data_IF_939931732876
#
_entry.id   IF_939931732876
#
_cell.length_a   1.000
_cell.length_b   1.000
_cell.length_c   1.000
_cell.angle_alpha   90.00
_cell.angle_beta   90.00
_cell.angle_gamma   90.00
#
_symmetry.space_group_name_H-M   'P 1'
#
loop_
_entity.id
_entity.type
_entity.pdbx_description
1 polymer ?
#
# COMPACT_ATOMS: atom_id res chain seq x y z
N UNK A 1 18.28 -15.40 -1.95
CA UNK A 1 19.13 -15.80 -0.63
C UNK A 1 20.16 -15.35 -0.48
N UNK A 2 21.41 -14.89 -1.11
CA UNK A 2 22.47 -14.27 -1.03
C UNK A 2 22.44 -13.30 0.20
N UNK A 3 21.22 -12.10 -0.09
CA UNK A 3 21.31 -11.30 1.28
C UNK A 3 21.31 -11.67 2.53
N UNK A 4 20.03 -12.73 3.03
CA UNK A 4 19.77 -13.41 3.85
C UNK A 4 20.79 -13.80 4.39
N UNK A 5 22.05 -14.27 3.63
CA UNK A 5 22.94 -15.25 4.13
C UNK A 5 23.72 -13.80 5.16
N UNK A 6 24.24 -12.84 3.87
CA UNK A 6 24.78 -11.88 4.17
C UNK A 6 24.17 -11.09 5.43
N UNK A 7 23.50 -11.17 5.86
CA UNK A 7 22.38 -10.66 6.46
C UNK A 7 22.78 -10.89 7.40
N UNK A 8 22.24 -12.02 8.04
CA UNK A 8 22.28 -13.29 9.12
C UNK A 8 23.74 -13.37 9.85
N UNK A 9 24.84 -14.17 8.69
CA UNK A 9 26.51 -14.04 8.97
C UNK A 9 26.91 -12.65 9.55
N UNK A 10 26.70 -11.49 8.49
CA UNK A 10 27.25 -10.62 8.88
C UNK A 10 26.88 -9.87 10.43
N UNK A 11 25.59 -10.08 10.66
CA UNK A 11 25.50 -9.58 11.90
C UNK A 11 25.77 -10.25 13.10
N UNK A 12 26.55 -11.18 13.05
CA UNK A 12 26.97 -12.18 13.72
C UNK A 12 28.34 -11.89 14.03
N UNK A 13 29.07 -11.78 12.74
CA UNK A 13 30.56 -11.38 12.32
C UNK A 13 31.04 -10.17 12.63
N UNK A 14 29.98 -9.29 12.30
CA UNK A 14 30.78 -7.96 12.29
C UNK A 14 30.06 -7.02 13.18
N UNK A 15 30.95 -6.27 13.70
CA UNK A 15 30.17 -4.69 14.39
C UNK A 15 28.81 -4.14 13.56
N UNK A 16 28.46 -3.45 14.11
CA UNK A 16 26.91 -2.35 13.86
C UNK A 16 27.48 -2.11 12.72
N UNK A 17 28.89 -0.78 12.75
CA UNK A 17 28.98 -0.03 11.25
C UNK A 17 29.86 -0.87 10.10
N UNK A 18 30.08 -1.35 10.46
CA UNK A 18 31.04 -2.53 8.88
C UNK A 18 29.78 -3.45 8.67
N UNK A 19 28.98 -3.99 9.27
CA UNK A 19 28.06 -4.46 8.84
C UNK A 19 27.13 -3.54 8.18
N UNK A 20 26.77 -2.55 8.36
CA UNK A 20 25.66 -1.69 8.28
C UNK A 20 25.78 -1.41 6.40
N UNK A 21 27.55 -0.63 6.52
CA UNK A 21 28.47 -0.65 5.01
C UNK A 21 28.60 -1.14 4.15
N UNK A 22 28.76 -2.58 4.23
CA UNK A 22 29.00 -4.18 3.54
C UNK A 22 27.48 -4.10 3.15
N UNK A 23 26.20 -4.24 3.91
CA UNK A 23 25.21 -4.56 3.87
C UNK A 23 24.92 -3.61 2.47
N UNK A 24 24.97 -2.34 3.17
CA UNK A 24 23.98 -1.13 2.24
C UNK A 24 24.76 -0.91 0.79
N UNK A 25 25.97 -1.39 0.68
CA UNK A 25 26.98 -1.39 -0.49
C UNK A 25 26.58 -2.67 -0.98
N UNK A 26 26.35 -3.85 -0.89
CA UNK A 26 26.26 -4.95 -1.90
C UNK A 26 24.44 -4.79 -1.83
N UNK A 27 23.39 -4.32 -1.44
CA UNK A 27 22.34 -4.01 -1.72
C UNK A 27 22.55 -3.19 -2.79
N UNK A 28 22.89 -1.62 -2.54
CA UNK A 28 23.43 -0.87 -3.80
C UNK A 28 23.98 -2.14 -5.24
N UNK A 29 24.69 -2.27 -4.78
CA UNK A 29 24.92 -3.16 -5.90
C UNK A 29 23.90 -4.12 -6.46
N UNK A 30 23.62 -4.91 -6.14
CA UNK A 30 22.06 -5.43 -6.70
C UNK A 30 21.39 -4.86 -7.13
N UNK A 31 21.03 -3.70 -6.42
CA UNK A 31 19.97 -2.88 -7.31
C UNK A 31 20.35 -2.01 -8.80
N UNK A 32 22.01 -1.90 -8.65
CA UNK A 32 22.39 -1.66 -10.14
C UNK A 32 22.47 -2.56 -11.10
N UNK A 33 22.50 -3.66 -10.32
CA UNK A 33 22.61 -4.87 -11.73
C UNK A 33 20.80 -5.24 -12.17
N UNK A 34 19.93 -5.49 -10.77
CA UNK A 34 18.43 -5.70 -11.72
C UNK A 34 17.50 -4.75 -11.90
N UNK A 35 18.08 -3.31 -12.15
CA UNK A 35 17.06 -1.89 -12.01
C UNK A 35 18.40 -1.11 -13.27
N UNK A 36 18.92 -0.36 -12.98
CA UNK A 36 19.81 0.45 -13.93
C UNK A 36 20.71 1.32 -12.88
N UNK A 37 21.90 1.74 -13.06
CA UNK A 37 22.78 3.21 -12.24
C UNK A 37 22.02 4.07 -12.25
N UNK A 38 21.16 4.43 -12.89
CA UNK A 38 20.34 5.72 -13.68
C UNK A 38 19.40 5.82 -12.19
N UNK A 39 18.42 4.62 -12.20
CA UNK A 39 17.62 4.50 -11.13
C UNK A 39 17.71 4.54 -9.45
N UNK A 40 18.86 3.70 -9.56
CA UNK A 40 19.81 3.88 -8.14
C UNK A 40 20.31 5.05 -7.74
N UNK A 41 21.20 5.88 -8.53
CA UNK A 41 21.86 7.36 -8.29
C UNK A 41 20.36 8.05 -8.19
N UNK A 42 19.38 8.58 -8.85
CA UNK A 42 18.05 9.22 -8.91
C UNK A 42 17.42 9.38 -7.50
N UNK A 43 17.27 7.06 -6.76
CA UNK A 43 16.97 7.40 -5.48
C UNK A 43 18.06 7.79 -4.47
N UNK A 44 19.21 7.32 -4.59
CA UNK A 44 20.27 8.05 -3.61
C UNK A 44 20.13 9.18 -3.59
N UNK A 45 20.15 10.31 -4.82
CA UNK A 45 19.73 11.69 -4.94
C UNK A 45 18.74 12.10 -4.14
N UNK A 46 17.55 11.74 -4.65
CA UNK A 46 16.44 11.64 -3.67
C UNK A 46 16.20 12.10 -1.87
N UNK A 47 17.24 11.06 -1.95
CA UNK A 47 17.27 10.56 -0.03
C UNK A 47 18.49 11.09 0.46
N UNK A 48 19.50 11.77 -0.61
CA UNK A 48 20.51 12.54 -0.26
C UNK A 48 19.78 14.37 0.10
N UNK A 49 18.96 14.61 -0.62
CA UNK A 49 18.56 16.06 -0.58
C UNK A 49 17.84 15.84 0.70
N UNK A 50 16.65 15.04 0.68
CA UNK A 50 15.85 15.17 1.79
C UNK A 50 16.71 14.87 3.32
N UNK A 51 17.55 14.26 3.39
CA UNK A 51 18.44 13.93 4.76
C UNK A 51 18.94 15.27 5.30
N UNK A 52 19.72 16.03 3.84
CA UNK A 52 19.85 17.17 4.27
C UNK A 52 19.70 18.13 4.42
N UNK A 53 17.98 18.30 3.70
CA UNK A 53 17.17 19.27 3.87
C UNK A 53 16.96 19.07 5.50
N UNK A 54 16.57 18.12 5.95
CA UNK A 54 15.88 17.56 7.01
C UNK A 54 16.83 17.95 8.35
N UNK A 55 18.17 17.67 7.87
CA UNK A 55 19.46 17.96 8.98
C UNK A 55 19.42 19.54 9.10
N UNK A 56 19.19 20.77 8.31
CA UNK A 56 19.20 22.11 8.63
C UNK A 56 17.90 22.24 9.05
N UNK A 57 16.91 21.82 8.51
CA UNK A 57 15.42 22.10 8.95
C UNK A 57 14.34 21.59 9.63
N UNK A 58 14.55 20.87 10.94
CA UNK A 58 14.15 19.97 11.73
C UNK A 58 12.60 20.40 11.80
N UNK A 59 11.89 20.12 10.22
CA UNK A 59 10.72 20.53 10.84
C UNK A 59 9.71 19.71 9.64
N UNK A 60 8.57 18.88 10.32
CA UNK A 60 8.03 17.69 9.61
C UNK A 60 7.67 18.37 8.08
N UNK A 61 7.14 19.92 8.00
CA UNK A 61 6.91 20.31 7.32
C UNK A 61 8.23 20.05 6.12
N UNK A 62 9.30 20.74 6.20
CA UNK A 62 10.18 20.14 5.69
C UNK A 62 10.49 19.02 4.68
N UNK A 63 10.25 18.10 5.25
CA UNK A 63 10.22 16.30 4.65
C UNK A 63 8.97 16.52 3.37
N UNK A 64 7.86 17.18 3.89
CA UNK A 64 6.95 17.31 2.89
C UNK A 64 7.36 18.14 1.42
N UNK A 65 7.81 19.73 1.71
CA UNK A 65 8.19 20.30 0.97
C UNK A 65 9.56 19.92 -0.10
N UNK A 66 10.81 18.95 0.42
CA UNK A 66 11.82 17.97 0.47
C UNK A 66 10.76 17.03 -0.77
N UNK A 67 10.15 16.23 -0.27
CA UNK A 67 9.92 15.04 -0.94
C UNK A 67 8.96 15.48 -2.41
N UNK A 68 7.51 16.24 -1.47
CA UNK A 68 6.37 16.11 -2.70
C UNK A 68 7.08 16.38 -4.35
N UNK A 69 7.69 18.07 -4.52
CA UNK A 69 8.12 18.18 -5.85
C UNK A 69 9.21 17.38 -6.58
N UNK A 70 10.17 16.93 -5.33
CA UNK A 70 10.69 15.33 -6.47
C UNK A 70 10.03 14.45 -6.64
N UNK A 71 9.06 13.94 -6.08
CA UNK A 71 8.09 12.86 -6.75
C UNK A 71 7.21 13.18 -7.55
N UNK A 72 6.58 14.57 -7.57
CA UNK A 72 5.97 15.38 -8.77
C UNK A 72 6.70 15.12 -9.94
N UNK A 73 8.32 15.46 -10.08
CA UNK A 73 9.13 15.98 -10.96
C UNK A 73 9.34 14.44 -11.77
N UNK A 74 10.04 13.65 -11.00
CA UNK A 74 10.05 12.21 -11.26
C UNK A 74 8.79 11.15 -12.22
N UNK A 75 7.62 11.53 -11.55
CA UNK A 75 6.54 10.97 -11.88
C UNK A 75 5.64 11.54 -13.49
N UNK A 76 6.41 12.68 -13.14
CA UNK A 76 6.14 13.29 -14.46
C UNK A 76 6.35 13.10 -15.54
N UNK A 77 8.30 12.72 -15.34
CA UNK A 77 8.99 12.86 -16.07
C UNK A 77 9.67 11.33 -16.58
N UNK A 78 8.67 10.28 -16.33
CA UNK A 78 9.41 8.83 -16.52
C UNK A 78 9.58 8.85 -17.24
N UNK A 79 9.62 8.88 -18.67
CA UNK A 79 10.33 8.27 -19.95
C UNK A 79 11.81 8.77 -19.84
N UNK A 80 12.11 9.76 -19.72
CA UNK A 80 13.44 10.30 -19.15
C UNK A 80 14.57 9.35 -18.45
N UNK A 81 14.03 8.74 -17.94
CA UNK A 81 14.70 8.11 -16.32
C UNK A 81 14.94 6.87 -16.76
N UNK A 82 13.87 5.84 -17.19
CA UNK A 82 13.57 4.83 -17.71
C UNK A 82 12.52 4.27 -18.82
N UNK A 83 12.92 3.20 -19.78
CA UNK A 83 12.06 3.21 -20.78
C UNK A 83 10.44 2.11 -19.88
N UNK A 84 10.79 1.69 -19.15
CA UNK A 84 9.83 1.42 -18.33
C UNK A 84 9.70 2.02 -17.22
N UNK A 85 8.32 2.64 -17.10
CA UNK A 85 7.94 3.41 -15.55
C UNK A 85 7.69 2.80 -14.72
N UNK A 86 6.93 1.39 -14.77
CA UNK A 86 7.38 0.52 -13.81
C UNK A 86 7.98 0.65 -13.14
N UNK A 87 8.77 0.43 -13.23
CA UNK A 87 10.53 0.25 -12.56
C UNK A 87 10.61 1.80 -11.57
N UNK A 88 10.21 2.83 -12.15
CA UNK A 88 10.22 3.76 -11.29
C UNK A 88 8.66 4.01 -10.36
N UNK A 89 7.71 3.51 -10.71
CA UNK A 89 6.99 3.65 -9.87
C UNK A 89 7.16 2.23 -8.34
N UNK A 90 7.70 1.39 -8.30
CA UNK A 90 7.92 0.23 -7.87
C UNK A 90 9.31 0.63 -6.92
N UNK A 91 10.44 1.46 -7.83
CA UNK A 91 11.67 1.47 -6.49
C UNK A 91 11.71 2.38 -6.07
N UNK A 92 11.77 3.68 -7.39
CA UNK A 92 12.26 4.91 -6.93
C UNK A 92 11.10 5.83 -5.65
N UNK A 93 9.56 5.14 -5.97
CA UNK A 93 8.66 6.12 -5.57
C UNK A 93 8.72 5.38 -3.87
N UNK A 94 9.02 3.65 -3.77
CA UNK A 94 8.83 3.33 -2.57
C UNK A 94 10.50 3.85 -1.14
N UNK A 95 11.36 3.75 -2.38
CA UNK A 95 12.33 4.60 -1.84
C UNK A 95 12.06 6.14 -1.25
N UNK A 96 11.55 6.65 -1.39
CA UNK A 96 11.08 7.93 -1.12
C UNK A 96 9.73 7.98 -0.15
N UNK A 97 9.25 6.93 -0.14
CA UNK A 97 8.37 6.58 1.00
C UNK A 97 9.48 6.25 2.71
N UNK A 98 10.46 5.41 2.47
CA UNK A 98 11.35 5.36 3.22
C UNK A 98 12.12 6.49 3.41
N UNK A 99 12.48 6.91 2.68
CA UNK A 99 13.09 8.35 2.96
C UNK A 99 12.20 9.54 4.24
N UNK A 100 10.82 9.67 3.42
CA UNK A 100 10.00 10.34 4.08
C UNK A 100 9.49 9.57 5.11
N UNK A 101 9.90 8.04 5.44
CA UNK A 101 9.88 7.62 7.34
C UNK A 101 10.97 7.54 7.82
N UNK A 102 11.96 7.67 7.52
CA UNK A 102 13.38 7.87 8.32
C UNK A 102 13.45 9.49 8.83
N UNK A 103 13.10 10.48 8.14
CA UNK A 103 13.41 12.07 8.35
C UNK A 103 12.03 12.42 9.03
N UNK A 104 10.66 11.79 9.06
CA UNK A 104 9.60 12.11 10.06
C UNK A 104 9.72 11.63 11.13
N UNK A 105 10.40 10.10 11.96
CA UNK A 105 10.42 9.23 12.65
C UNK A 105 11.99 10.11 13.03
N UNK A 106 13.00 10.02 13.00
CA UNK A 106 13.72 10.69 13.16
C UNK A 106 13.72 12.67 14.15
N UNK A 107 12.99 13.27 13.06
CA UNK A 107 12.31 14.47 13.76
C UNK A 107 11.40 14.27 14.73
N UNK A 108 10.84 13.34 15.17
CA UNK A 108 9.99 12.71 16.55
C UNK A 108 10.83 11.94 17.07
N UNK A 109 11.93 11.82 17.28
CA UNK A 109 12.98 10.88 17.86
C UNK A 109 13.59 9.89 17.94
N UNK A 110 12.52 8.99 17.23
CA UNK A 110 13.34 7.63 16.82
C UNK A 110 14.23 7.25 16.29
N UNK A 111 15.25 6.25 16.81
CA UNK A 111 16.45 5.91 16.30
C UNK A 111 17.65 7.39 16.76
N UNK A 112 16.99 7.90 17.57
CA UNK A 112 18.60 9.16 18.23
C UNK A 112 19.29 7.91 19.09
N UNK A 113 20.52 8.31 18.76
CA UNK A 113 21.62 7.15 19.87
C UNK A 113 22.74 8.73 19.86
N UNK A 114 22.87 9.00 21.34
CA UNK A 114 23.80 10.36 21.89
C UNK A 114 24.85 10.76 20.99
N UNK A 115 25.38 9.83 20.67
CA UNK A 115 26.51 9.51 20.00
C UNK A 115 26.84 9.84 18.26
N UNK A 116 25.59 9.86 18.07
CA UNK A 116 25.85 9.59 15.68
C UNK A 116 25.90 10.86 15.78
N UNK A 117 27.24 10.55 15.02
CA UNK A 117 27.17 11.82 14.11
C UNK A 117 26.98 11.77 12.50
N UNK A 118 26.52 12.67 12.20
CA UNK A 118 26.07 12.93 10.77
C UNK A 118 26.09 11.38 9.82
N UNK A 119 27.53 11.56 9.60
CA UNK A 119 27.62 9.99 8.50
C UNK A 119 26.96 9.02 9.10
N UNK A 120 27.15 8.49 10.23
CA UNK A 120 26.16 7.01 10.77
C UNK A 120 24.71 7.27 10.63
N UNK A 121 24.25 8.38 10.98
CA UNK A 121 22.68 9.04 10.63
C UNK A 121 22.03 8.98 9.42
N UNK A 122 23.28 9.15 7.96
CA UNK A 122 23.07 9.62 6.86
C UNK A 122 23.01 7.25 6.54
N UNK A 123 24.13 6.97 6.93
CA UNK A 123 24.14 5.36 6.41
C UNK A 123 23.39 4.37 7.43
N UNK A 124 22.78 4.68 8.52
CA UNK A 124 21.54 4.01 9.28
C UNK A 124 20.32 4.53 7.62
N UNK A 125 20.29 5.49 7.58
CA UNK A 125 18.92 6.04 6.68
C UNK A 125 19.34 5.36 5.57
N UNK A 126 20.39 4.56 4.67
CA UNK A 126 20.68 4.28 3.23
C UNK A 126 20.46 2.65 4.07
N UNK A 127 20.97 2.21 5.23
CA UNK A 127 20.84 0.70 5.43
C UNK A 127 19.26 0.69 5.95
N UNK A 128 18.37 1.20 6.41
CA UNK A 128 17.14 1.19 6.11
C UNK A 128 16.16 0.93 4.72
N UNK A 129 16.68 1.73 4.16
CA UNK A 129 15.98 1.76 2.99
C UNK A 129 16.24 1.25 2.11
N UNK A 130 17.84 0.80 1.54
CA UNK A 130 18.47 -0.35 1.26
C UNK A 130 18.24 -2.19 1.79
N UNK A 131 17.63 -1.83 2.43
CA UNK A 131 17.04 -3.07 3.22
C UNK A 131 16.18 -4.53 2.06
N UNK A 132 16.90 -4.97 1.85
CA UNK A 132 16.39 -5.64 0.97
C UNK A 132 14.78 -6.28 0.98
N UNK A 133 14.40 -6.70 1.72
CA UNK A 133 12.77 -7.44 2.13
C UNK A 133 11.70 -6.04 2.19
N UNK A 134 12.44 -5.32 2.20
CA UNK A 134 11.56 -3.70 2.49
C UNK A 134 11.54 -2.69 1.26
N UNK A 135 12.65 -3.15 0.41
CA UNK A 135 12.92 -1.98 -0.32
C UNK A 135 11.70 -1.66 -1.41
N UNK A 136 10.53 -2.81 -2.06
CA UNK A 136 10.16 -2.56 -3.04
C UNK A 136 8.58 -2.54 -3.14
N UNK A 137 8.41 -3.54 -1.90
CA UNK A 137 6.73 -3.62 -1.49
C UNK A 137 6.30 -3.55 0.26
N UNK A 138 7.00 -3.76 0.71
CA UNK A 138 6.68 -3.95 1.88
C UNK A 138 7.31 -2.58 2.83
N UNK A 139 5.77 -1.52 2.92
CA UNK A 139 6.74 -0.63 3.77
C UNK A 139 6.37 -0.79 5.45
N UNK A 140 7.39 -0.53 5.16
CA UNK A 140 7.85 -0.74 7.32
C UNK A 140 8.28 0.76 8.15
N UNK A 141 7.50 1.20 8.21
CA UNK A 141 8.50 2.46 9.27
C UNK A 141 9.17 2.30 9.85
N UNK A 142 9.82 3.14 9.69
CA UNK A 142 11.65 3.86 10.65
C UNK A 142 11.45 3.20 11.87
N UNK A 143 10.41 3.66 12.91
CA UNK A 143 10.51 3.45 13.89
C UNK A 143 9.83 1.77 14.49
N UNK A 144 9.57 1.13 13.11
CA UNK A 144 9.20 0.08 13.32
C UNK A 144 10.04 -1.20 13.35
N UNK A 145 10.89 -0.56 12.00
CA UNK A 145 12.12 -0.92 11.29
C UNK A 145 13.23 -1.41 12.62
N UNK A 146 13.27 -0.21 13.27
CA UNK A 146 14.84 -0.21 14.21
C UNK A 146 13.93 -0.56 15.95
N UNK A 147 12.88 -0.74 15.81
CA UNK A 147 12.06 -2.12 17.43
C UNK A 147 12.39 -3.27 16.54
N UNK A 148 11.70 -3.77 15.21
CA UNK A 148 12.65 -4.89 14.87
C UNK A 148 13.92 -5.51 14.78
N UNK A 149 14.67 -4.28 14.46
CA UNK A 149 15.99 -4.81 14.37
C UNK A 149 16.94 -4.86 15.91
N UNK A 150 16.42 -4.08 17.02
CA UNK A 150 16.33 -4.28 18.09
C UNK A 150 15.80 -5.84 18.92
N UNK A 151 14.73 -5.78 18.39
CA UNK A 151 14.06 -7.36 18.79
C UNK A 151 14.44 -8.29 18.69
N UNK A 152 15.01 -8.16 17.01
CA UNK A 152 15.34 -9.76 16.58
C UNK A 152 16.41 -10.46 17.15
N UNK A 153 17.45 -9.80 18.15
CA UNK A 153 18.73 -11.18 18.65
C UNK A 153 18.12 -11.59 19.79
N UNK A 154 17.17 -10.62 20.63
CA UNK A 154 16.41 -11.45 21.90
C UNK A 154 15.11 -12.70 20.99
N UNK A 155 14.59 -12.79 20.25
CA UNK A 155 13.45 -13.36 19.61
C UNK A 155 14.41 -14.76 19.10
N UNK A 156 13.31 -15.59 19.65
CA UNK A 156 14.13 -17.13 19.09
C UNK A 156 13.31 -16.98 17.86
N UNK A 157 13.96 -17.77 16.82
CA UNK A 157 13.17 -17.85 15.72
C UNK A 157 12.23 -19.01 15.50
N UNK A 158 11.18 -19.19 14.68
CA UNK A 158 10.24 -19.77 14.57
C UNK A 158 10.46 -20.29 13.21
N UNK A 159 11.34 -21.73 13.07
CA UNK A 159 11.30 -22.16 11.63
C UNK A 159 9.89 -22.66 11.27
N UNK A 160 9.12 -23.24 12.03
CA UNK A 160 8.19 -23.76 11.85
C UNK A 160 7.18 -23.22 11.23
N UNK A 161 6.69 -21.50 11.76
CA UNK A 161 6.10 -20.68 10.96
C UNK A 161 6.99 -20.16 9.77
N UNK A 162 7.95 -19.79 9.44
CA UNK A 162 8.89 -19.67 8.33
C UNK A 162 8.56 -20.23 7.63
N UNK A 163 8.64 -21.65 7.31
CA UNK A 163 8.23 -22.66 6.76
C UNK A 163 6.81 -22.66 6.01
N UNK A 164 6.09 -23.20 6.82
CA UNK A 164 4.60 -22.90 7.11
C UNK A 164 4.37 -21.54 6.15
N UNK A 165 4.54 -20.48 6.49
CA UNK A 165 4.19 -19.24 6.10
C UNK A 165 4.52 -19.10 4.27
N UNK A 166 5.98 -19.66 3.93
CA UNK A 166 6.21 -20.29 2.74
C UNK A 166 5.82 -20.69 1.68
N UNK A 167 5.51 -22.03 2.66
CA UNK A 167 4.50 -23.31 1.80
C UNK A 167 2.99 -22.72 1.30
N UNK A 168 2.64 -21.30 2.48
CA UNK A 168 0.78 -20.76 2.15
C UNK A 168 1.43 -20.13 0.54
N UNK A 169 2.84 -19.38 0.89
CA UNK A 169 2.73 -18.71 -0.81
C UNK A 169 3.08 -19.22 -1.66
N UNK A 170 3.49 -20.21 -1.88
CA UNK A 170 3.71 -21.22 -2.81
C UNK A 170 2.87 -21.86 -3.67
N UNK A 171 1.36 -22.14 -2.30
CA UNK A 171 0.37 -22.38 -3.07
C UNK A 171 -0.78 -21.72 -4.07
N UNK A 172 -0.94 -20.31 -3.05
CA UNK A 172 -1.36 -19.39 -4.15
C UNK A 172 -0.62 -18.52 -5.19
N UNK A 173 0.60 -18.87 -4.98
CA UNK A 173 1.43 -18.89 -6.30
C UNK A 173 0.70 -19.83 -7.23
N UNK A 174 1.01 -21.06 -7.17
CA UNK A 174 0.21 -22.11 -7.74
C UNK A 174 -0.91 -22.33 -8.21
N UNK A 175 -1.90 -21.71 -7.36
CA UNK A 175 -3.37 -21.41 -7.55
C UNK A 175 -3.37 -20.34 -8.54
N UNK A 176 -2.75 -19.58 -8.44
CA UNK A 176 -2.58 -18.12 -9.57
C UNK A 176 -2.14 -18.52 -10.76
N UNK A 177 -0.92 -19.09 -10.96
CA UNK A 177 -0.61 -20.44 -12.26
C UNK A 177 -1.65 -20.69 -12.95
N UNK A 178 -1.99 -21.22 -12.48
CA UNK A 178 -2.96 -22.42 -12.98
C UNK A 178 -4.42 -21.65 -13.52
N UNK A 179 -4.45 -20.62 -12.72
CA UNK A 179 -5.72 -20.42 -12.93
C UNK A 179 -5.94 -19.20 -13.86
N UNK A 180 -4.61 -18.68 -14.40
CA UNK A 180 -4.07 -17.94 -15.52
C UNK A 180 -4.00 -19.14 -16.81
N UNK A 181 -3.62 -20.14 -16.46
CA UNK A 181 -4.11 -20.88 -18.16
C UNK A 181 -5.18 -21.24 -18.42
N UNK A 182 -6.27 -20.88 -17.53
CA UNK A 182 -7.79 -21.02 -18.33
C UNK A 182 -8.45 -19.76 -18.07
N UNK A 183 -8.32 -18.67 -17.19
CA UNK A 183 -9.07 -17.47 -17.66
C UNK A 183 -7.85 -16.38 -17.91
N UNK A 184 -8.29 -16.18 -19.36
CA UNK A 184 -7.59 -15.21 -20.01
C UNK A 184 -8.19 -14.15 -19.80
N UNK A 185 -8.44 -13.07 -18.63
CA UNK A 185 -9.10 -12.29 -18.45
C UNK A 185 -8.31 -10.60 -19.02
N UNK A 186 -6.78 -10.84 -18.70
CA UNK A 186 -6.25 -9.70 -19.55
C UNK A 186 -6.17 -9.65 -20.98
N UNK A 187 -5.98 -10.86 -21.59
CA UNK A 187 -6.56 -10.75 -23.16
C UNK A 187 -7.94 -9.69 -23.71
N UNK A 188 -8.82 -10.82 -22.41
CA UNK A 188 -10.15 -9.97 -23.29
C UNK A 188 -10.02 -8.44 -22.88
N UNK A 189 -9.55 -7.62 -21.39
CA UNK A 189 -9.54 -6.16 -21.28
C UNK A 189 -8.41 -5.79 -22.51
N UNK A 190 -8.11 -6.01 -22.88
CA UNK A 190 -6.87 -5.78 -24.13
C UNK A 190 -7.72 -5.42 -25.33
N UNK A 191 -8.68 -6.27 -25.67
CA UNK A 191 -9.44 -6.50 -26.60
C UNK A 191 -10.75 -5.62 -26.49
N UNK A 192 -11.36 -4.36 -26.01
CA UNK A 192 -12.13 -3.92 -25.86
C UNK A 192 -13.23 -4.04 -26.83
N UNK A 193 -13.08 -4.34 -28.03
CA UNK A 193 -13.97 -4.72 -28.67
C UNK A 193 -14.90 -6.07 -28.44
N UNK A 194 -13.80 -6.96 -28.61
CA UNK A 194 -14.44 -8.38 -28.18
C UNK A 194 -15.72 -8.21 -26.17
N UNK A 195 -14.29 -7.13 -25.61
CA UNK A 195 -15.52 -7.47 -24.68
C UNK A 195 -16.78 -6.45 -24.21
N UNK A 196 -17.24 -5.61 -25.22
CA UNK A 196 -18.43 -5.08 -26.05
C UNK A 196 -19.45 -6.09 -26.41
N UNK A 197 -18.93 -7.46 -26.30
CA UNK A 197 -19.89 -8.17 -27.24
C UNK A 197 -20.29 -9.25 -26.03
N UNK A 198 -19.73 -9.08 -25.08
CA UNK A 198 -19.60 -10.05 -23.69
C UNK A 198 -20.98 -9.72 -23.09
N UNK A 199 -22.08 -10.63 -22.56
CA UNK A 199 -23.36 -10.45 -22.20
C UNK A 199 -22.97 -9.88 -20.58
N UNK A 200 -23.96 -9.43 -19.65
CA UNK A 200 -23.80 -8.72 -18.68
C UNK A 200 -23.41 -9.70 -17.17
N UNK A 201 -23.77 -10.99 -17.20
CA UNK A 201 -23.11 -11.54 -16.32
C UNK A 201 -21.54 -12.29 -16.04
N UNK A 202 -21.27 -12.33 -17.95
CA UNK A 202 -20.03 -12.46 -18.01
C UNK A 202 -18.92 -11.31 -18.04
N UNK A 203 -19.41 -10.12 -17.73
CA UNK A 203 -18.51 -8.68 -18.11
C UNK A 203 -18.88 -9.10 -16.51
N UNK A 204 -19.96 -8.96 -15.52
CA UNK A 204 -19.68 -8.84 -13.99
C UNK A 204 -18.83 -9.95 -13.45
N UNK A 205 -18.92 -11.23 -14.26
CA UNK A 205 -17.76 -12.42 -13.56
C UNK A 205 -16.09 -11.94 -14.48
N UNK A 206 -16.64 -11.63 -15.06
CA UNK A 206 -14.55 -10.17 -15.13
C UNK A 206 -14.54 -9.28 -14.62
N UNK A 207 -15.39 -8.35 -14.06
CA UNK A 207 -14.61 -7.65 -12.78
C UNK A 207 -14.27 -8.65 -11.64
N UNK A 208 -15.44 -9.31 -11.41
CA UNK A 208 -14.71 -10.34 -10.10
C UNK A 208 -13.34 -10.42 -10.35
N UNK A 209 -13.04 -11.20 -11.56
CA UNK A 209 -11.59 -11.80 -11.61
C UNK A 209 -10.63 -10.68 -11.89
N UNK A 210 -11.22 -10.35 -12.23
CA UNK A 210 -9.94 -8.67 -12.05
C UNK A 210 -9.55 -8.55 -10.91
N UNK A 211 -10.31 -8.38 -9.76
CA UNK A 211 -10.48 -8.11 -8.60
C UNK A 211 -9.31 -9.18 -7.62
N UNK A 212 -10.06 -10.15 -7.83
CA UNK A 212 -9.42 -11.65 -7.45
C UNK A 212 -7.74 -11.76 -7.92
N UNK A 213 -7.88 -11.63 -9.07
CA UNK A 213 -6.11 -11.80 -9.38
C UNK A 213 -5.49 -10.77 -9.48
N UNK A 214 -5.84 -9.40 -8.58
CA UNK A 214 -4.77 -8.42 -8.03
C UNK A 214 -4.99 -8.72 -7.12
N UNK A 215 -5.77 -9.03 -6.11
CA UNK A 215 -5.28 -9.60 -4.78
C UNK A 215 -4.41 -10.72 -4.33
N UNK A 216 -4.47 -11.90 -5.64
CA UNK A 216 -3.93 -12.94 -5.24
C UNK A 216 -2.11 -12.23 -5.66
N UNK A 217 -2.37 -11.39 -6.67
CA UNK A 217 -0.48 -10.56 -7.53
C UNK A 217 -0.06 -9.98 -5.77
N UNK A 218 -1.29 -9.53 -5.23
CA UNK A 218 -0.45 -9.11 -3.88
C UNK A 218 0.00 -9.37 -3.01
N UNK A 219 -0.92 -10.45 -2.94
CA UNK A 219 -0.72 -11.66 -2.25
C UNK A 219 1.15 -12.13 -2.19
N UNK A 220 1.49 -12.42 -3.16
CA UNK A 220 2.97 -12.91 -3.94
C UNK A 220 3.65 -11.63 -3.63
N UNK A 221 3.34 -10.71 -4.37
CA UNK A 221 4.16 -9.63 -3.89
C UNK A 221 4.44 -9.24 -2.77
N UNK A 222 3.86 -9.06 -1.72
CA UNK A 222 3.78 -8.75 -0.19
C UNK A 222 4.87 -10.17 0.66
N UNK A 223 3.90 -11.11 0.11
CA UNK A 223 4.63 -12.69 0.73
C UNK A 223 5.89 -13.25 0.41
N UNK A 224 6.46 -12.51 -0.83
CA UNK A 224 8.04 -13.44 -1.38
C UNK A 224 9.06 -11.99 -0.43
N UNK A 225 9.01 -11.43 -0.36
CA UNK A 225 9.63 -10.43 0.58
C UNK A 225 9.71 -11.14 1.85
N UNK A 226 8.35 -10.61 2.14
CA UNK A 226 7.97 -11.02 4.06
C UNK A 226 8.32 -12.43 4.61
N UNK A 227 9.07 -13.32 3.37
CA UNK A 227 9.59 -14.62 3.78
C UNK A 227 10.71 -14.41 4.46
N UNK A 228 11.78 -13.64 3.31
CA UNK A 228 12.78 -13.07 3.42
C UNK A 228 13.20 -12.38 4.63
N UNK A 229 12.11 -11.85 4.87
CA UNK A 229 12.33 -10.69 6.13
C UNK A 229 12.43 -11.64 7.29
N UNK A 230 11.41 -12.44 7.30
CA UNK A 230 11.28 -14.00 8.04
C UNK A 230 12.49 -14.76 8.84
N UNK A 231 13.17 -15.01 7.35
CA UNK A 231 14.62 -15.24 7.52
C UNK A 231 15.29 -14.67 8.33
N UNK A 232 15.45 -13.63 8.68
CA UNK A 232 16.26 -12.73 8.94
C UNK A 232 15.39 -12.18 10.46
N UNK A 233 14.78 -12.99 10.59
CA UNK A 233 14.06 -12.66 12.16
C UNK A 233 13.62 -11.58 12.31
N UNK A 234 13.19 -10.70 11.30
CA UNK A 234 12.20 -9.62 11.43
C UNK A 234 10.67 -10.02 10.94
N UNK A 235 9.60 -9.06 11.38
CA UNK A 235 8.41 -9.79 11.58
C UNK A 235 7.40 -8.69 10.96
N UNK A 236 7.44 -8.48 9.64
CA UNK A 236 6.78 -7.37 9.13
C UNK A 236 5.22 -8.16 8.61
N UNK A 237 4.35 -6.82 8.76
CA UNK A 237 2.96 -7.61 9.02
C UNK A 237 2.67 -6.96 7.37
N UNK A 238 3.04 -7.87 6.66
CA UNK A 238 2.52 -7.55 4.99
C UNK A 238 0.86 -7.19 5.23
N UNK A 239 0.23 -6.51 3.90
CA UNK A 239 -0.62 -6.63 3.60
C UNK A 239 -2.20 -8.00 3.34
N UNK A 240 -2.02 -8.28 2.53
CA UNK A 240 -3.25 -9.58 2.51
C UNK A 240 -2.16 -11.45 2.01
N UNK A 241 -2.39 -11.81 3.45
CA UNK A 241 -1.24 -13.27 3.32
C UNK A 241 -2.22 -14.19 2.62
N UNK A 242 -3.63 -14.14 2.17
CA UNK A 242 -4.59 -15.21 1.71
C UNK A 242 -5.58 -14.41 0.93
N UNK A 243 -6.56 -15.32 0.27
CA UNK A 243 -7.68 -14.15 -0.15
C UNK A 243 -8.34 -14.01 0.96
N UNK A 244 -8.74 -12.54 1.21
CA UNK A 244 -9.28 -12.30 3.08
C UNK A 244 -10.54 -12.93 2.93
N UNK A 245 -11.69 -12.94 4.25
CA UNK A 245 -12.52 -12.84 4.09
C UNK A 245 -12.74 -11.53 4.34
N UNK A 246 -11.96 -10.13 4.32
CA UNK A 246 -12.40 -9.53 4.00
C UNK A 246 -13.13 -8.48 2.15
N UNK A 247 -12.73 -9.20 0.99
CA UNK A 247 -13.05 -9.45 -0.22
C UNK A 247 -14.99 -10.24 -0.48
N UNK A 248 -14.86 -11.37 0.69
CA UNK A 248 -15.90 -12.03 0.10
C UNK A 248 -16.62 -12.45 1.17
N UNK A 249 -16.46 -12.48 2.56
CA UNK A 249 -17.68 -12.70 3.77
C UNK A 249 -17.09 -11.73 5.07
N UNK A 250 -16.73 -10.63 5.00
CA UNK A 250 -16.70 -9.49 6.28
C UNK A 250 -17.23 -8.10 5.65
N UNK A 251 -17.88 -7.74 7.11
CA UNK A 251 -18.51 -6.14 7.37
C UNK A 251 -18.14 -4.76 6.00
N UNK A 252 -18.62 -5.13 5.15
CA UNK A 252 -18.04 -4.32 3.82
C UNK A 252 -17.44 -2.62 4.54
N UNK A 253 -16.60 -2.57 5.32
CA UNK A 253 -16.13 -1.57 5.77
C UNK A 253 -15.03 -1.09 4.20
N UNK A 254 -15.19 0.09 3.57
CA UNK A 254 -13.68 0.31 2.58
C UNK A 254 -12.92 0.88 3.43
N UNK A 255 -12.84 1.29 4.62
CA UNK A 255 -11.52 1.99 5.63
C UNK A 255 -11.02 0.33 5.83
N UNK A 256 -11.58 -0.30 6.16
CA UNK A 256 -11.56 -2.08 6.97
C UNK A 256 -10.30 -2.92 5.90
N UNK A 257 -10.51 -3.02 3.67
CA UNK A 257 -10.35 -3.15 2.95
C UNK A 257 -8.79 -2.42 2.65
N UNK A 258 -8.95 -1.20 3.20
CA UNK A 258 -7.70 -0.77 2.38
C UNK A 258 -6.51 -1.04 3.91
N UNK A 259 -6.86 -0.58 4.64
CA UNK A 259 -6.08 -1.26 5.82
C UNK A 259 -6.19 -2.71 5.71
N UNK A 260 -6.16 -3.21 5.69
CA UNK A 260 -5.73 -4.90 5.74
C UNK A 260 -5.10 -5.38 4.08
N UNK A 261 -5.33 -4.51 2.84
CA UNK A 261 -4.84 -4.88 1.98
C UNK A 261 -3.44 -4.42 2.00
N UNK A 262 -3.09 -3.20 2.37
CA UNK A 262 -1.14 -2.54 2.71
C UNK A 262 -1.56 -2.04 3.65
N UNK A 263 -0.99 -3.01 4.44
CA UNK A 263 -0.66 -2.35 6.16
C UNK A 263 0.15 -1.42 6.09
N UNK A 264 1.11 -1.28 5.37
CA UNK A 264 2.49 -0.49 5.80
C UNK A 264 2.40 0.83 4.60
N UNK A 265 1.39 0.76 3.94
CA UNK A 265 0.79 2.40 3.70
C UNK A 265 -0.51 2.95 4.40
N UNK A 266 -1.18 2.15 4.58
CA UNK A 266 -2.28 2.69 5.98
C UNK A 266 -1.39 2.74 7.12
N UNK A 267 -0.47 2.60 7.64
CA UNK A 267 0.35 2.86 8.65
C UNK A 267 0.85 4.32 8.42
N UNK A 268 1.67 4.48 6.82
CA UNK A 268 2.21 5.58 6.41
C UNK A 268 1.46 6.99 6.39
N UNK A 269 0.07 6.79 5.69
CA UNK A 269 -0.97 7.49 5.73
C UNK A 269 -1.27 8.13 7.48
N UNK A 270 -1.77 7.23 7.97
CA UNK A 270 -2.15 7.22 9.18
C UNK A 270 -1.35 8.38 10.41
N UNK A 271 0.31 8.02 10.24
CA UNK A 271 0.92 8.22 10.98
C UNK A 271 1.71 9.83 10.43
N UNK A 272 1.56 9.92 9.13
CA UNK A 272 2.73 11.02 8.86
C UNK A 272 1.68 12.24 7.64
N UNK A 273 0.37 11.61 7.58
CA UNK A 273 -0.73 12.70 7.06
C UNK A 273 -1.85 12.57 8.16
N UNK A 274 -2.46 11.90 8.40
CA UNK A 274 -4.06 11.76 8.78
C UNK A 274 -4.00 12.21 10.76
N UNK A 275 -3.33 11.94 11.15
CA UNK A 275 -3.09 12.10 12.48
C UNK A 275 -2.54 13.54 12.54
N UNK A 276 -1.50 13.93 12.39
CA UNK A 276 -1.21 15.12 12.29
C UNK A 276 -1.77 16.19 12.15
N UNK A 277 -3.19 15.67 10.61
CA UNK A 277 -4.27 16.70 10.18
C UNK A 277 -5.02 16.68 11.42
N UNK A 278 -5.24 15.97 12.19
CA UNK A 278 -6.54 15.51 12.84
C UNK A 278 -6.29 16.15 13.95
N UNK A 279 -5.08 16.30 14.62
CA UNK A 279 -5.00 16.63 15.92
C UNK A 279 -4.64 18.14 16.09
N UNK A 280 -5.06 18.24 17.53
CA UNK A 280 -5.60 17.76 18.76
C UNK A 280 -7.34 16.89 19.05
N UNK A 281 -8.29 17.49 17.49
CA UNK A 281 -9.23 17.87 18.07
C UNK A 281 -10.20 16.68 17.52
N UNK A 282 -9.69 16.06 16.60
CA UNK A 282 -10.43 15.16 15.59
C UNK A 282 -11.82 15.07 15.45
N UNK A 283 -11.78 16.53 15.01
CA UNK A 283 -13.18 17.18 14.85
C UNK A 283 -13.46 16.65 13.28
N UNK A 284 -14.76 16.16 12.75
CA UNK A 284 -15.27 15.97 11.27
C UNK A 284 -14.07 16.51 10.16
N UNK A 285 -14.82 18.18 10.40
CA UNK A 285 -13.67 18.50 9.39
C UNK A 285 -11.97 18.38 9.19
N UNK A 286 -11.53 18.09 9.86
CA UNK A 286 -10.23 17.50 10.41
C UNK A 286 -10.08 16.33 9.74
N UNK A 287 -11.03 15.70 10.18
CA UNK A 287 -10.98 13.84 9.30
C UNK A 287 -10.98 14.01 7.98
N UNK A 288 -11.93 14.94 7.13
CA UNK A 288 -12.35 15.04 5.97
C UNK A 288 -11.09 15.89 4.89
N UNK A 289 -10.45 16.61 6.14
CA UNK A 289 -9.41 16.95 5.80
C UNK A 289 -7.58 16.04 5.40
N UNK A 290 -8.10 15.24 6.34
CA UNK A 290 -6.76 13.88 6.55
C UNK A 290 -7.28 12.84 5.23
N UNK A 291 -8.52 12.96 4.84
CA UNK A 291 -8.69 12.23 3.73
C UNK A 291 -8.49 12.68 2.60
N UNK A 292 -8.64 14.00 2.18
CA UNK A 292 -8.82 14.70 0.83
C UNK A 292 -7.37 14.69 1.14
N UNK A 293 -6.31 14.88 1.89
CA UNK A 293 -4.88 15.43 1.51
C UNK A 293 -4.47 13.39 1.81
N UNK A 294 -4.57 12.81 2.16
CA UNK A 294 -3.95 11.12 2.01
C UNK A 294 -4.10 11.13 0.67
N UNK A 295 -5.64 11.15 0.09
CA UNK A 295 -5.99 10.69 -1.28
C UNK A 295 -5.00 11.60 -2.47
N UNK A 296 -5.26 12.92 -2.41
CA UNK A 296 -4.08 13.95 -3.19
C UNK A 296 -3.05 13.59 -3.26
N UNK A 297 -1.88 12.78 -2.19
CA UNK A 297 -0.96 12.46 -1.89
C UNK A 297 -0.72 10.55 -3.44
N UNK A 298 -1.86 9.90 -2.97
CA UNK A 298 -2.55 8.64 -4.06
C UNK A 298 -2.72 8.91 -5.32
N UNK A 299 -3.01 10.15 -5.71
CA UNK A 299 -3.36 10.63 -6.80
C UNK A 299 -2.13 11.19 -7.21
N UNK A 300 -1.09 11.93 -6.89
CA UNK A 300 -0.27 12.06 -7.08
C UNK A 300 0.98 10.99 -7.52
N UNK A 301 0.99 10.06 -6.82
CA UNK A 301 1.73 8.93 -6.87
C UNK A 301 1.40 8.20 -7.69
N UNK A 302 0.05 7.66 -8.28
CA UNK A 302 -0.70 6.76 -9.69
C UNK A 302 -0.41 7.59 -10.88
N UNK A 303 -0.60 9.02 -10.81
CA UNK A 303 -0.78 10.06 -11.84
C UNK A 303 -2.11 10.56 -12.07
N UNK A 304 -2.39 11.54 -12.71
CA UNK A 304 -3.71 12.51 -12.63
C UNK A 304 -4.19 11.43 -13.98
N UNK A 305 -4.08 10.69 -14.25
CA UNK A 305 -5.06 9.97 -15.33
C UNK A 305 -6.92 9.69 -14.87
N UNK A 306 -7.38 10.15 -16.25
CA UNK A 306 -9.15 9.73 -15.81
C UNK A 306 -9.54 8.71 -14.94
N UNK A 307 -9.12 7.80 -14.93
CA UNK A 307 -9.55 6.45 -14.56
C UNK A 307 -9.00 6.52 -13.03
N UNK A 308 -7.62 7.11 -12.77
CA UNK A 308 -7.45 7.56 -11.17
C UNK A 308 -7.73 8.61 -10.53
N UNK A 309 -8.39 9.37 -10.96
CA UNK A 309 -9.52 10.30 -11.34
C UNK A 309 -10.99 9.30 -10.27
N UNK A 310 -11.47 9.10 -11.53
CA UNK A 310 -12.52 8.08 -10.62
C UNK A 310 -12.29 8.08 -9.88
N UNK A 311 -11.46 6.38 -9.69
CA UNK A 311 -11.48 5.61 -8.48
C UNK A 311 -11.38 6.45 -7.27
N UNK A 312 -10.29 7.67 -7.25
CA UNK A 312 -9.99 8.46 -6.04
C UNK A 312 -11.22 8.92 -5.65
N UNK A 313 -11.79 9.86 -6.57
CA UNK A 313 -13.67 10.24 -6.13
C UNK A 313 -14.56 9.37 -5.37
N UNK A 314 -14.84 8.24 -6.29
CA UNK A 314 -15.52 7.16 -5.88
C UNK A 314 -15.20 6.58 -4.56
N UNK A 315 -13.60 6.34 -4.14
CA UNK A 315 -13.65 5.96 -2.72
C UNK A 315 -13.58 6.91 -1.51
N UNK A 316 -13.65 8.44 -2.23
CA UNK A 316 -13.65 8.90 -1.28
C UNK A 316 -14.69 9.26 -0.86
N UNK A 317 -15.77 9.12 -1.87
CA UNK A 317 -17.50 9.61 -1.22
C UNK A 317 -17.60 8.33 -0.68
N UNK A 318 -17.42 6.87 -1.03
CA UNK A 318 -17.86 5.97 -0.58
C UNK A 318 -17.16 5.71 1.58
N UNK A 319 -16.11 6.76 1.43
CA UNK A 319 -15.72 6.47 2.58
C UNK A 319 -15.46 7.45 3.32
N UNK A 320 -16.12 8.97 2.91
CA UNK A 320 -17.10 9.90 3.97
C UNK A 320 -18.87 9.55 4.26
N UNK A 321 -19.57 8.61 3.30
CA UNK A 321 -20.52 8.40 3.36
C UNK A 321 -20.55 7.19 5.06
N UNK A 322 -19.44 6.36 4.40
CA UNK A 322 -19.07 5.41 5.75
C UNK A 322 -18.97 6.50 7.21
N UNK A 323 -17.79 7.31 7.52
CA UNK A 323 -17.84 8.18 8.53
C UNK A 323 -18.71 8.95 9.06
N UNK A 324 -19.56 9.68 7.82
CA UNK A 324 -21.02 9.96 8.09
C UNK A 324 -22.07 8.80 8.72
N UNK A 325 -22.04 8.18 8.15
CA UNK A 325 -22.93 7.07 9.15
C UNK A 325 -22.36 6.71 10.60
N UNK A 326 -21.46 6.31 10.81
CA UNK A 326 -20.70 6.09 11.85
C UNK A 326 -20.55 7.36 12.82
N UNK A 327 -20.43 8.52 12.72
CA UNK A 327 -20.58 9.58 13.25
C UNK A 327 -22.40 9.90 13.46
N UNK A 328 -23.06 9.63 12.70
CA UNK A 328 -24.59 9.50 13.41
C UNK A 328 -25.00 8.68 14.00
N UNK A 329 -24.13 7.68 14.26
CA UNK A 329 -24.28 6.43 15.12
C UNK A 329 -24.05 6.86 16.43
N UNK A 330 -23.29 7.52 16.59
CA UNK A 330 -22.24 7.89 17.55
C UNK A 330 -23.04 9.35 18.79
N UNK A 331 -24.13 9.60 17.95
CA UNK A 331 -24.98 10.51 18.61
C UNK A 331 -25.89 9.73 19.98
N UNK A 332 -25.42 10.08 20.66
CA UNK A 332 -26.39 9.60 21.87
C UNK A 332 -28.49 9.59 21.71
N UNK A 333 -28.70 10.48 21.12
CA UNK A 333 -29.92 10.88 20.99
C UNK A 333 -30.49 9.97 19.61
N UNK A 334 -29.67 9.91 18.60
CA UNK A 334 -30.07 8.82 17.80
C UNK A 334 -29.86 7.62 17.97
N UNK A 335 -28.72 7.33 18.80
CA UNK A 335 -28.56 5.82 19.26
C UNK A 335 -30.04 5.37 19.96
N UNK A 336 -29.85 6.03 20.90
CA UNK A 336 -31.16 6.12 21.98
C UNK A 336 -32.26 5.82 21.21
N UNK A 337 -32.76 6.44 20.21
CA UNK A 337 -34.15 7.07 19.56
C UNK A 337 -34.26 5.38 18.88
N UNK A 338 -32.82 4.85 18.14
CA UNK A 338 -33.37 3.67 17.32
C UNK A 338 -33.42 2.56 18.22
N UNK A 339 -32.56 2.53 19.45
CA UNK A 339 -32.83 1.40 20.48
C UNK A 339 -34.34 1.21 20.71
N UNK A 340 -34.54 2.21 21.09
CA UNK A 340 -36.45 2.14 21.65
C UNK A 340 -37.36 1.88 20.48
N UNK A 341 -37.25 2.49 19.30
CA UNK A 341 -38.11 2.35 18.12
C UNK A 341 -37.51 1.18 17.08
N UNK A 342 -36.57 0.62 16.74
CA UNK A 342 -36.26 -0.25 15.99
C UNK A 342 -35.31 -1.40 16.74
N UNK A 343 -36.04 -2.63 16.64
CA UNK A 343 -35.25 -4.04 17.07
C UNK A 343 -33.66 -4.01 16.09
N UNK A 344 -32.77 -5.00 16.62
CA UNK A 344 -31.60 -5.09 16.21
C UNK A 344 -31.45 -5.80 14.71
N UNK A 345 -32.63 -6.63 14.80
CA UNK A 345 -32.78 -7.18 12.91
C UNK A 345 -33.36 -6.25 12.76
N UNK A 346 -34.55 -5.37 12.58
CA UNK A 346 -34.61 -4.52 11.73
C UNK A 346 -33.68 -3.65 11.28
N UNK A 347 -33.12 -3.25 12.47
CA UNK A 347 -31.83 -1.83 11.85
C UNK A 347 -30.90 -2.77 10.73
N UNK A 348 -30.60 -3.96 11.45
CA UNK A 348 -29.75 -4.80 10.00
C UNK A 348 -30.64 -4.78 9.21
N UNK A 349 -32.00 -5.20 8.71
CA UNK A 349 -32.33 -5.10 7.80
C UNK A 349 -32.47 -3.65 7.09
N UNK A 350 -32.66 -2.54 7.62
CA UNK A 350 -32.29 -1.28 7.10
C UNK A 350 -31.18 -0.93 6.48
N UNK A 351 -30.30 -1.47 7.27
CA UNK A 351 -28.99 -0.98 6.86
C UNK A 351 -28.26 -1.77 5.83
N UNK A 352 -28.82 -3.60 5.63
CA UNK A 352 -28.54 -4.46 4.40
C UNK A 352 -28.33 -3.61 2.46
N UNK A 353 -29.29 -2.76 2.26
CA UNK A 353 -29.73 -2.01 1.11
C UNK A 353 -28.96 -1.45 1.01
N UNK A 354 -28.63 0.05 2.25
CA UNK A 354 -28.02 1.02 2.30
C UNK A 354 -26.42 0.42 1.95
N UNK A 355 -25.98 -1.01 2.20
CA UNK A 355 -24.53 -0.71 2.16
C UNK A 355 -24.22 -1.36 1.07
N UNK A 356 -25.32 -1.57 -0.10
CA UNK A 356 -25.35 -1.79 -1.48
C UNK A 356 -24.52 -0.51 -2.18
N UNK A 357 -24.71 0.95 -1.63
CA UNK A 357 -24.50 1.76 -2.64
C UNK A 357 -22.88 2.38 -1.75
N UNK A 358 -22.46 1.97 -1.05
CA UNK A 358 -20.45 2.07 -1.23
C UNK A 358 -19.85 0.90 -1.50
N UNK A 359 -20.72 -0.39 -1.80
CA UNK A 359 -20.22 -1.13 -2.18
C UNK A 359 -19.67 -1.39 -3.97
N UNK A 360 -21.07 -0.75 -4.87
CA UNK A 360 -21.00 -0.23 -5.82
C UNK A 360 -19.86 0.78 -6.22
N UNK A 361 -20.15 1.91 -5.56
CA UNK A 361 -18.78 3.14 -5.39
C UNK A 361 -17.43 1.84 -5.43
N UNK A 362 -16.91 1.11 -4.54
CA UNK A 362 -15.83 0.27 -3.96
C UNK A 362 -15.77 -0.61 -5.50
N UNK A 363 -16.68 -1.04 -5.86
CA UNK A 363 -16.68 -2.17 -7.42
C UNK A 363 -16.32 -0.92 -8.50
N UNK A 364 -17.12 0.12 -8.78
CA UNK A 364 -16.87 0.76 -10.11
C UNK A 364 -15.93 1.36 -9.74
N UNK A 365 -15.38 1.88 -8.80
CA UNK A 365 -13.78 2.60 -8.38
C UNK A 365 -12.79 1.16 -9.19
N UNK A 366 -12.62 0.02 -8.59
CA UNK A 366 -12.12 -1.08 -9.06
C UNK A 366 -11.56 -1.05 -10.37
N UNK A 367 -13.10 -1.37 -10.89
CA UNK A 367 -13.14 -1.73 -12.80
C UNK A 367 -12.17 -0.69 -13.48
N UNK A 368 -12.47 0.66 -12.70
CA UNK A 368 -11.80 1.99 -13.31
C UNK A 368 -10.21 2.18 -13.26
N UNK A 369 -9.66 1.23 -11.94
CA UNK A 369 -8.34 1.66 -11.36
C UNK A 369 -7.56 0.42 -12.10
N UNK A 370 -8.33 -0.33 -12.26
CA UNK A 370 -7.25 -1.86 -12.72
C UNK A 370 -7.83 -2.16 -14.27
N UNK A 371 -9.29 -1.57 -14.73
CA UNK A 371 -9.83 -2.00 -16.50
C UNK A 371 -9.09 -0.59 -17.23
N UNK A 372 -9.13 0.04 -16.52
CA UNK A 372 -8.84 1.68 -16.93
C UNK A 372 -10.31 2.52 -17.57
N UNK A 373 -10.27 3.91 -18.15
CA UNK A 373 -11.06 4.27 -18.53
C UNK A 373 -12.01 4.01 -19.46
N UNK A 374 -11.78 2.76 -20.48
CA UNK A 374 -12.66 2.59 -21.64
C UNK A 374 -13.26 1.34 -20.85
N UNK A 375 -12.93 0.02 -20.14
CA UNK A 375 -13.26 -1.08 -19.52
C UNK A 375 -14.49 -0.17 -18.66
N UNK A 376 -14.12 0.62 -17.53
CA UNK A 376 -14.92 1.13 -16.92
C UNK A 376 -16.01 2.11 -17.38
N UNK A 377 -16.01 2.73 -18.40
CA UNK A 377 -16.27 3.00 -18.91
C UNK A 377 -17.86 2.47 -19.64
N UNK A 378 -17.54 0.71 -20.11
CA UNK A 378 -17.96 -0.12 -21.14
C UNK A 378 -18.77 -0.73 -20.29
N UNK A 379 -18.11 -0.94 -18.80
CA UNK A 379 -19.24 -1.16 -17.85
C UNK A 379 -20.37 -0.66 -16.61
N UNK A 380 -20.24 0.80 -16.79
CA UNK A 380 -21.26 2.00 -16.69
C UNK A 380 -22.56 1.69 -17.87
N UNK A 381 -22.10 1.70 -18.87
CA UNK A 381 -22.93 1.63 -19.75
C UNK A 381 -23.51 0.43 -19.96
N UNK A 382 -23.13 -1.04 -20.50
CA UNK A 382 -23.81 -1.99 -20.08
C UNK A 382 -24.44 -2.14 -18.73
N UNK A 383 -24.36 -1.66 -17.54
CA UNK A 383 -25.30 -1.57 -16.63
C UNK A 383 -26.62 -0.85 -16.56
N UNK A 384 -26.14 0.37 -17.13
CA UNK A 384 -27.38 1.48 -17.05
C UNK A 384 -28.51 1.45 -18.60
N UNK A 385 -27.87 1.00 -19.53
CA UNK A 385 -28.51 0.94 -20.96
C UNK A 385 -29.14 0.00 -21.01
N UNK A 386 -28.77 -1.38 -20.94
CA UNK A 386 -29.34 -2.46 -20.89
C UNK A 386 -30.76 -2.70 -20.32
N UNK A 387 -31.80 -2.68 -20.51
CA UNK A 387 -32.97 -2.67 -19.56
C UNK A 387 -33.74 -3.89 -19.29
N UNK A 388 -32.62 -5.11 -19.30
CA UNK A 388 -32.90 -6.46 -18.69
C UNK A 388 -31.92 -6.72 -18.13
N UNK A 389 -32.06 -6.98 -16.49
CA UNK A 389 -31.58 -7.61 -15.95
C UNK A 389 -32.43 -9.29 -15.44
N UNK A 390 -32.16 -10.38 -16.20
CA UNK A 390 -32.60 -11.54 -16.08
C UNK A 390 -32.00 -11.81 -14.43
N UNK A 391 -33.13 -11.90 -13.95
CA UNK A 391 -32.80 -12.30 -12.37
C UNK A 391 -33.54 -13.97 -13.21
N UNK A 392 -32.36 -15.04 -13.37
CA UNK A 392 -32.75 -16.56 -13.33
C UNK A 392 -32.32 -17.35 -11.86
#
# INVERSE_FOLDING_TARGET
>A
MSHTVLFNVGTKLLAETPFTIIYTLCSIAACVYYFSPTLVALSIAQGTIMFVMCHFFRRKMTVWISSLPLLYYVMHQTTKFSQNPFLIYTFVSYSMLSYVSYNMDTINGAGRKQDDTILKRYLRMMFYTFYQPYLFSLIVLYADFERQMAARTTKQRDWKHCVFFAMRIALWWTVMEVALHFLYYEAILRNIAYAYTLPKDQLFSLSLTIGIFFHLKYVIIFGLPAIFAKLDNMDPQPGPICISRVMLFSKPSLLQVWREFDRGLYQFFKNYIFVPICEPTFSMGRKVTGVMVSYSFVLLWHGFYHHNIVWIVLNIIALLLEMSAKSLYAVDSFRNWRERKISDVNFRRILAPLHIVPFAFGLYSNIYFLGGSEVGALFVKKIWEEETVPIR
#
